data_IF_034605064213
#
_entry.id   IF_034605064213
#
_cell.length_a   1.000
_cell.length_b   1.000
_cell.length_c   1.000
_cell.angle_alpha   90.00
_cell.angle_beta   90.00
_cell.angle_gamma   90.00
#
_symmetry.space_group_name_H-M   'P 1'
#
loop_
_entity.id
_entity.type
_entity.pdbx_description
1 polymer ?
#
# COMPACT_ATOMS: atom_id res chain seq x y z
N UNK A 1 -33.44 -16.17 -18.35
CA UNK A 1 -32.84 -14.97 -17.68
C UNK A 1 -32.40 -16.06 -16.52
N UNK A 2 -30.75 -15.90 -16.78
CA UNK A 2 -29.87 -16.85 -15.79
C UNK A 2 -29.86 -16.09 -14.47
N UNK A 3 -30.51 -16.23 -13.33
CA UNK A 3 -30.15 -15.33 -11.85
C UNK A 3 -29.43 -16.12 -11.49
N UNK A 4 -28.16 -15.85 -11.29
CA UNK A 4 -26.89 -16.03 -10.12
C UNK A 4 -27.50 -15.77 -9.07
N UNK A 5 -27.57 -16.96 -8.66
CA UNK A 5 -27.75 -16.78 -6.91
C UNK A 5 -26.37 -16.89 -6.47
N UNK A 6 -25.82 -15.50 -5.85
CA UNK A 6 -24.87 -15.53 -5.18
C UNK A 6 -25.06 -15.90 -3.73
N UNK A 7 -24.73 -16.76 -3.29
CA UNK A 7 -24.57 -17.39 -1.42
C UNK A 7 -23.80 -16.07 -1.14
N UNK A 8 -24.36 -15.73 0.65
CA UNK A 8 -23.55 -14.77 1.23
C UNK A 8 -22.16 -15.79 1.93
N UNK A 9 -21.41 -16.69 1.65
CA UNK A 9 -20.66 -17.20 1.44
C UNK A 9 -19.84 -17.26 0.61
N UNK A 10 -20.36 -17.06 -0.55
CA UNK A 10 -19.68 -17.06 -1.51
C UNK A 10 -19.27 -15.25 -1.92
N UNK A 11 -20.28 -14.62 -1.02
CA UNK A 11 -19.46 -12.81 -1.11
C UNK A 11 -18.35 -12.82 -0.08
N UNK A 12 -18.64 -13.59 1.13
CA UNK A 12 -17.41 -13.67 2.15
C UNK A 12 -16.20 -13.90 1.58
N UNK A 13 -16.32 -15.29 0.89
CA UNK A 13 -15.03 -15.71 0.53
C UNK A 13 -14.58 -14.76 -0.86
N UNK A 14 -14.88 -14.45 -1.75
CA UNK A 14 -14.82 -13.30 -2.62
C UNK A 14 -13.97 -12.20 -2.24
N UNK A 15 -14.83 -11.60 -0.96
CA UNK A 15 -14.44 -10.84 0.05
C UNK A 15 -12.82 -10.96 0.77
N UNK A 16 -12.64 -12.13 1.36
CA UNK A 16 -11.68 -12.12 1.67
C UNK A 16 -10.78 -12.33 0.73
N UNK A 17 -11.13 -13.34 -0.19
CA UNK A 17 -9.84 -13.37 -1.01
C UNK A 17 -9.49 -11.83 -1.97
N UNK A 18 -10.04 -10.88 -1.73
CA UNK A 18 -9.52 -9.37 -2.50
C UNK A 18 -9.02 -9.10 -1.43
N UNK A 19 -9.30 -8.85 -0.40
CA UNK A 19 -8.78 -8.69 0.94
C UNK A 19 -7.06 -9.09 1.04
N UNK A 20 -6.77 -10.02 0.87
CA UNK A 20 -5.45 -10.54 1.28
C UNK A 20 -4.83 -10.65 -0.16
N UNK A 21 -5.59 -10.63 -1.60
CA UNK A 21 -4.96 -10.10 -2.90
C UNK A 21 -4.60 -8.67 -2.62
N UNK A 22 -5.40 -7.99 -2.27
CA UNK A 22 -5.11 -6.55 -1.94
C UNK A 22 -3.43 -6.22 -0.78
N UNK A 23 -3.18 -6.84 0.26
CA UNK A 23 -2.48 -7.11 1.08
C UNK A 23 -1.41 -7.79 0.69
N UNK A 24 -1.17 -8.49 -0.50
CA UNK A 24 -0.13 -9.64 -1.18
C UNK A 24 0.55 -8.81 -1.95
N UNK A 25 -0.58 -7.94 -2.97
CA UNK A 25 -0.02 -7.30 -3.87
C UNK A 25 0.69 -5.61 -3.16
N UNK A 26 0.41 -5.45 -2.09
CA UNK A 26 1.13 -4.34 -1.35
C UNK A 26 2.40 -4.52 -0.96
N UNK A 27 2.47 -5.62 -0.37
CA UNK A 27 3.78 -6.63 0.24
C UNK A 27 4.60 -6.55 -0.80
N UNK A 28 4.36 -7.19 -2.26
CA UNK A 28 4.97 -7.60 -3.43
C UNK A 28 5.63 -6.38 -4.17
N UNK A 29 4.70 -5.51 -4.00
CA UNK A 29 5.55 -3.67 -4.71
C UNK A 29 6.56 -3.23 -3.31
N UNK A 30 6.13 -3.29 -1.97
CA UNK A 30 7.22 -2.85 -1.19
C UNK A 30 8.38 -3.98 -1.48
N UNK A 31 8.33 -4.74 -1.59
CA UNK A 31 9.55 -6.14 -1.63
C UNK A 31 10.22 -5.37 -3.28
N UNK A 32 9.16 -5.64 -4.10
CA UNK A 32 9.95 -5.71 -5.29
C UNK A 32 10.52 -4.06 -5.38
N UNK A 33 9.98 -2.95 -4.95
CA UNK A 33 11.21 -1.44 -4.69
C UNK A 33 12.02 -1.96 -4.03
N UNK A 34 12.45 -2.62 -2.90
CA UNK A 34 13.56 -2.66 -1.79
C UNK A 34 14.49 -3.78 -2.76
N UNK A 35 14.26 -4.57 -3.45
CA UNK A 35 14.72 -5.59 -4.71
C UNK A 35 15.36 -4.22 -5.54
N UNK A 36 14.53 -4.11 -6.40
CA UNK A 36 15.08 -3.10 -7.49
C UNK A 36 15.86 -1.87 -6.89
N UNK A 37 15.57 -1.26 -5.89
CA UNK A 37 16.71 -0.05 -5.53
C UNK A 37 18.04 -0.55 -4.81
N UNK A 38 18.03 -1.71 -4.41
CA UNK A 38 19.23 -2.56 -4.26
C UNK A 38 20.13 -3.11 -5.41
N UNK A 39 19.33 -3.53 -6.35
CA UNK A 39 19.88 -4.04 -7.44
C UNK A 39 20.31 -3.17 -8.45
N UNK A 40 19.62 -1.50 -8.37
CA UNK A 40 20.27 -0.84 -9.34
C UNK A 40 21.24 -0.56 -9.51
N UNK A 41 22.08 0.12 -10.70
CA UNK A 41 23.56 0.36 -10.74
C UNK A 41 23.18 2.37 -10.42
N UNK A 42 22.98 2.30 -9.19
CA UNK A 42 23.02 3.72 -8.69
C UNK A 42 23.98 4.11 -7.27
N UNK A 43 23.95 5.45 -7.66
CA UNK A 43 25.37 5.79 -6.19
C UNK A 43 24.42 5.24 -4.96
N UNK A 44 25.56 5.23 -3.85
CA UNK A 44 25.25 4.61 -2.92
C UNK A 44 23.80 5.10 -2.01
N UNK A 45 24.39 7.25 -2.02
CA UNK A 45 23.26 7.83 -1.69
C UNK A 45 21.93 7.40 -2.18
N UNK A 46 22.16 7.44 -3.70
CA UNK A 46 20.87 7.19 -4.44
C UNK A 46 19.82 6.32 -3.83
N UNK A 47 20.82 4.89 -3.57
CA UNK A 47 19.41 3.86 -2.41
C UNK A 47 19.06 4.17 -1.23
N UNK A 48 19.67 5.01 -0.61
CA UNK A 48 19.20 5.36 0.94
C UNK A 48 17.98 6.32 0.75
N UNK A 49 18.21 7.32 -0.43
CA UNK A 49 17.07 7.52 -0.57
C UNK A 49 15.47 7.50 -0.81
N UNK A 50 16.09 6.01 -1.39
CA UNK A 50 14.83 5.24 -2.13
C UNK A 50 14.31 3.95 -1.17
N UNK A 51 15.52 3.72 -0.05
CA UNK A 51 14.67 3.12 1.05
C UNK A 51 14.33 3.93 2.01
N UNK A 52 14.16 5.08 2.22
CA UNK A 52 13.59 5.79 2.79
C UNK A 52 12.36 6.27 2.66
N UNK A 53 11.94 6.48 0.67
CA UNK A 53 10.90 6.65 1.11
C UNK A 53 10.06 5.01 1.03
N UNK A 54 10.16 3.67 0.94
CA UNK A 54 9.81 2.45 0.74
C UNK A 54 9.00 2.60 2.32
N UNK A 55 9.64 2.84 2.87
CA UNK A 55 9.23 2.79 4.40
C UNK A 55 8.31 4.05 5.10
N UNK A 56 8.87 5.75 4.22
CA UNK A 56 8.20 6.49 5.00
C UNK A 56 7.13 6.88 3.86
N UNK A 57 6.56 6.61 2.60
CA UNK A 57 5.73 7.39 1.84
C UNK A 57 4.30 7.01 2.52
N UNK A 58 4.13 5.57 2.60
CA UNK A 58 3.01 4.67 3.23
C UNK A 58 2.32 5.53 4.32
N UNK A 59 3.40 6.24 5.28
CA UNK A 59 2.93 7.10 6.67
C UNK A 59 2.71 8.74 6.43
N UNK A 60 3.60 9.04 5.30
CA UNK A 60 3.14 10.60 4.52
C UNK A 60 1.70 11.76 4.72
N UNK A 61 0.96 10.12 4.18
CA UNK A 61 -0.44 10.73 4.50
C UNK A 61 -1.57 10.44 5.77
N UNK A 62 -0.93 9.88 5.95
CA UNK A 62 -1.32 10.01 7.84
C UNK A 62 -0.73 11.15 8.99
N UNK A 63 0.82 11.72 8.51
CA UNK A 63 1.19 12.04 9.35
C UNK A 63 0.72 13.76 9.16
N UNK A 64 0.82 13.75 7.61
CA UNK A 64 0.31 15.20 7.26
C UNK A 64 -1.31 15.38 7.41
N UNK A 65 -2.14 13.93 8.07
CA UNK A 65 -3.10 14.64 7.97
C UNK A 65 -3.60 15.61 9.71
N UNK A 66 -2.34 14.76 10.35
CA UNK A 66 -2.63 15.20 12.12
C UNK A 66 -1.78 16.31 12.16
N UNK A 67 -0.72 16.26 11.15
CA UNK A 67 0.24 17.87 11.01
C UNK A 67 -0.32 19.20 11.06
N UNK A 68 -1.15 19.00 10.04
CA UNK A 68 -1.88 20.29 8.83
C UNK A 68 -3.24 20.03 8.68
N UNK A 69 -3.77 18.62 8.45
CA UNK A 69 -5.23 18.76 8.56
C UNK A 69 -6.41 19.13 9.57
N UNK A 70 -5.72 18.42 10.72
CA UNK A 70 -6.42 18.34 12.19
C UNK A 70 -6.54 20.35 12.18
N UNK A 71 -4.98 21.67 11.96
CA UNK A 71 -5.52 22.52 12.02
C UNK A 71 -7.09 23.03 11.34
N UNK A 72 -6.86 22.25 9.59
CA UNK A 72 -7.91 23.21 9.00
C UNK A 72 -9.33 22.79 9.35
N UNK A 73 -9.30 21.62 9.78
CA UNK A 73 -10.87 20.99 10.49
C UNK A 73 -11.38 21.47 11.06
N UNK A 74 -10.75 22.28 12.50
CA UNK A 74 -11.63 23.00 13.44
C UNK A 74 -11.07 24.52 13.54
N UNK A 75 -10.66 25.41 12.51
CA UNK A 75 -10.91 26.61 12.37
C UNK A 75 -11.45 26.99 11.55
#
# INVERSE_FOLDING_TARGET
MLTLTVSNDTLGALGGAGIIAILAAYVLLVLGALFSSLTAPQSGGMKLVWLVFIVVAPFIGSLLWFLFGKRSAYA
#
